data_IF_367880760357
#
_entry.id   IF_367880760357
#
_cell.length_a   1.000
_cell.length_b   1.000
_cell.length_c   1.000
_cell.angle_alpha   90.00
_cell.angle_beta   90.00
_cell.angle_gamma   90.00
#
_symmetry.space_group_name_H-M   'P 1'
#
loop_
_entity.id
_entity.type
_entity.pdbx_description
1 polymer ?
#
# COMPACT_ATOMS: atom_id res chain seq x y z
N UNK A 1 -19.49 2.02 -5.44
CA UNK A 1 -17.91 2.22 -4.92
C UNK A 1 -17.22 1.63 -5.25
N UNK A 2 -15.97 2.16 -6.41
CA UNK A 2 -15.14 1.24 -7.05
C UNK A 2 -14.07 1.59 -6.34
N UNK A 3 -13.83 1.99 -5.04
CA UNK A 3 -12.34 2.24 -4.67
C UNK A 3 -11.80 0.96 -4.29
N UNK A 4 -10.68 0.67 -4.46
CA UNK A 4 -9.75 -0.36 -4.11
C UNK A 4 -9.78 -0.93 -2.88
N UNK A 5 -9.50 -2.06 -2.37
CA UNK A 5 -9.47 -2.49 -1.09
C UNK A 5 -8.03 -2.54 -0.08
N UNK A 6 -7.38 -2.71 0.64
CA UNK A 6 -6.42 -3.03 1.10
C UNK A 6 -5.63 -3.93 0.50
N UNK A 7 -5.95 -4.76 0.07
CA UNK A 7 -5.24 -6.05 -0.33
C UNK A 7 -4.92 -5.37 -1.86
N UNK A 8 -5.94 -5.03 -2.60
CA UNK A 8 -5.24 -4.62 -4.04
C UNK A 8 -4.63 -3.98 -4.06
N UNK A 9 -4.43 -2.86 -2.82
CA UNK A 9 -3.29 -1.94 -2.87
C UNK A 9 -2.35 -2.61 -2.45
N UNK A 10 -1.62 -3.53 -2.02
CA UNK A 10 -0.49 -4.07 -1.41
C UNK A 10 0.50 -4.30 -2.23
N UNK A 11 0.14 -5.07 -3.56
CA UNK A 11 1.32 -5.16 -4.77
C UNK A 11 1.84 -3.91 -5.41
N UNK A 12 0.81 -3.14 -5.85
CA UNK A 12 0.62 -1.28 -6.27
C UNK A 12 1.89 -0.89 -5.54
N UNK A 13 1.10 -0.66 -4.01
CA UNK A 13 2.45 -0.18 -3.03
C UNK A 13 3.65 -0.70 -2.74
N UNK A 14 3.52 -1.33 -2.76
CA UNK A 14 4.77 -2.24 -2.98
C UNK A 14 5.75 -2.03 -4.27
N UNK A 15 5.26 -2.28 -5.30
CA UNK A 15 5.75 -1.88 -6.82
C UNK A 15 6.31 0.02 -6.76
N UNK A 16 5.65 0.79 -6.38
CA UNK A 16 6.19 1.84 -5.98
C UNK A 16 7.37 1.86 -5.16
N UNK A 17 7.55 1.48 -4.21
CA UNK A 17 8.99 1.22 -3.05
C UNK A 17 10.06 0.69 -3.75
N UNK A 18 9.67 0.19 -4.94
CA UNK A 18 11.06 -0.88 -6.04
C UNK A 18 12.16 -0.06 -5.68
N UNK A 19 12.41 1.26 -5.69
CA UNK A 19 13.54 1.29 -6.05
C UNK A 19 14.56 1.70 -4.77
N UNK A 20 13.59 1.33 -3.79
CA UNK A 20 14.70 0.87 -2.17
C UNK A 20 14.54 2.61 -1.59
N UNK A 21 13.68 3.58 -2.31
CA UNK A 21 13.57 4.85 -1.40
C UNK A 21 12.80 5.27 -0.41
N UNK A 22 12.73 5.75 0.27
CA UNK A 22 11.63 6.04 1.54
C UNK A 22 10.30 6.56 0.91
N UNK A 23 9.11 6.56 0.82
CA UNK A 23 8.11 7.66 0.60
C UNK A 23 7.41 7.47 1.47
N UNK A 24 7.06 8.83 1.84
CA UNK A 24 5.83 9.51 3.06
C UNK A 24 4.28 8.43 2.45
N UNK A 25 3.58 7.80 3.50
CA UNK A 25 2.32 7.83 3.26
C UNK A 25 1.61 8.12 2.65
N UNK A 26 1.32 9.99 2.32
CA UNK A 26 0.58 10.72 2.08
C UNK A 26 0.95 9.75 0.14
N UNK A 27 2.31 10.56 -0.28
CA UNK A 27 2.68 9.93 -1.56
C UNK A 27 2.58 8.67 -2.10
N UNK A 28 2.30 8.15 -1.45
CA UNK A 28 2.03 6.69 -1.30
C UNK A 28 0.59 6.36 -1.49
N UNK A 29 -0.40 6.96 -0.89
CA UNK A 29 -1.61 7.19 -1.53
C UNK A 29 -2.51 7.80 -2.37
N UNK A 30 -1.54 9.08 -3.07
CA UNK A 30 -1.70 9.54 -4.09
C UNK A 30 -1.17 8.81 -5.09
N UNK A 31 -0.42 8.14 -5.58
CA UNK A 31 -0.03 7.21 -6.16
C UNK A 31 -1.07 5.75 -6.31
N UNK A 32 -1.93 5.57 -5.58
CA UNK A 32 -2.40 4.75 -5.68
C UNK A 32 -3.93 5.13 -6.47
N UNK A 33 -4.21 6.73 -5.45
CA UNK A 33 -5.27 7.34 -6.49
C UNK A 33 -5.08 7.52 -8.18
N UNK A 34 -3.58 7.31 -8.45
CA UNK A 34 -3.07 7.12 -9.96
C UNK A 34 -3.42 6.42 -10.66
N UNK A 35 -2.84 5.27 -10.11
CA UNK A 35 -2.27 3.63 -10.05
C UNK A 35 -4.18 2.91 -10.48
N UNK A 36 -4.90 3.51 -9.80
CA UNK A 36 -6.18 2.94 -9.88
C UNK A 36 -6.98 3.50 -10.34
N UNK A 37 -6.67 4.95 -11.05
CA UNK A 37 -7.31 5.79 -11.86
C UNK A 37 -9.05 6.69 -11.23
N UNK A 38 -8.65 6.47 -10.41
CA UNK A 38 -9.57 7.07 -9.16
C UNK A 38 -10.16 8.35 -9.72
N UNK A 39 -11.62 8.89 -10.30
CA UNK A 39 -12.01 9.96 -10.25
C UNK A 39 -11.70 11.29 -8.93
N UNK A 40 -11.96 12.13 -9.54
CA UNK A 40 -11.90 13.50 -8.18
C UNK A 40 -12.89 13.16 -7.14
N UNK A 41 -14.20 12.74 -7.72
CA UNK A 41 -14.89 12.69 -6.77
C UNK A 41 -14.45 11.20 -6.13
N UNK A 42 -13.80 10.20 -5.94
CA UNK A 42 -13.40 9.02 -5.60
C UNK A 42 -12.30 9.31 -5.03
N UNK A 43 -11.11 10.20 -4.90
CA UNK A 43 -10.50 10.36 -4.19
C UNK A 43 -10.25 11.14 -3.08
N UNK A 44 -11.84 11.90 -3.04
CA UNK A 44 -12.02 12.76 -2.09
C UNK A 44 -13.15 11.79 -0.82
N UNK A 45 -13.99 10.99 -1.67
CA UNK A 45 -14.30 10.52 -0.73
C UNK A 45 -14.12 9.59 0.20
N UNK A 46 -15.26 10.04 1.78
CA UNK A 46 -14.92 9.78 2.81
C UNK A 46 -14.85 8.55 3.52
N UNK A 47 -14.13 8.12 4.33
CA UNK A 47 -14.78 6.78 5.29
C UNK A 47 -16.21 7.14 6.04
N UNK A 48 -16.84 6.37 6.48
CA UNK A 48 -18.46 6.21 6.73
C UNK A 48 -18.05 7.50 8.23
N UNK A 49 -16.39 7.57 8.82
CA UNK A 49 -16.59 8.64 10.12
C UNK A 49 -15.97 9.89 9.61
N UNK A 50 -16.16 10.39 8.54
CA UNK A 50 -15.80 11.33 7.79
C UNK A 50 -14.51 11.73 8.26
N UNK A 51 -13.52 10.96 8.91
CA UNK A 51 -12.33 11.55 9.16
C UNK A 51 -10.50 11.62 8.42
N UNK A 52 -11.22 10.83 7.11
CA UNK A 52 -10.20 10.14 5.73
C UNK A 52 -10.53 9.90 4.64
N UNK A 53 -10.05 10.32 3.57
CA UNK A 53 -10.54 9.49 2.74
C UNK A 53 -10.14 8.01 2.37
N UNK A 54 -10.87 7.38 1.76
CA UNK A 54 -10.93 5.69 1.51
C UNK A 54 -9.57 4.98 1.18
N UNK A 55 -9.14 5.98 -0.13
CA UNK A 55 -7.72 5.15 -0.25
C UNK A 55 -6.64 5.66 0.47
N UNK A 56 -6.66 6.47 1.46
CA UNK A 56 -5.63 6.91 2.63
C UNK A 56 -5.56 5.70 3.62
N UNK A 57 -6.93 5.74 3.83
CA UNK A 57 -7.43 4.31 4.81
C UNK A 57 -6.67 3.23 3.98
N UNK A 58 -7.03 2.87 2.59
CA UNK A 58 -6.49 1.12 2.01
C UNK A 58 -5.35 1.08 2.32
N UNK A 59 -4.54 2.52 1.44
CA UNK A 59 -2.83 2.11 1.12
C UNK A 59 -2.73 2.23 2.63
N UNK A 60 -3.06 2.65 3.84
CA UNK A 60 -2.58 3.11 5.24
C UNK A 60 -2.69 1.14 5.75
N UNK A 61 -3.08 0.74 5.37
CA UNK A 61 -4.22 -0.53 5.94
C UNK A 61 -3.00 -1.61 5.10
N UNK A 62 -2.73 -1.59 3.88
CA UNK A 62 -1.79 -2.07 2.99
C UNK A 62 -0.09 -2.67 3.43
N UNK A 63 -0.13 -0.95 3.73
CA UNK A 63 1.76 -1.15 4.73
C UNK A 63 1.81 -1.32 6.04
N UNK A 64 0.19 -1.38 6.62
CA UNK A 64 0.24 -2.38 8.03
C UNK A 64 0.60 -3.41 7.60
N UNK A 65 -0.11 -4.21 7.28
CA UNK A 65 -0.13 -5.34 7.00
C UNK A 65 1.68 -5.82 6.61
N UNK A 66 1.80 -5.39 4.84
CA UNK A 66 3.12 -5.52 4.62
C UNK A 66 4.33 -5.25 5.71
N UNK A 67 4.04 -4.61 6.68
CA UNK A 67 4.70 -4.53 8.08
C UNK A 67 5.18 -5.33 8.74
N UNK A 68 4.27 -5.77 9.28
CA UNK A 68 3.67 -7.34 9.76
C UNK A 68 4.51 -7.90 9.32
N UNK A 69 4.57 -8.44 7.71
CA UNK A 69 4.99 -9.47 7.04
C UNK A 69 6.46 -8.93 6.47
N UNK A 70 7.00 -8.10 7.24
CA UNK A 70 8.52 -7.51 6.90
C UNK A 70 9.02 -7.17 6.00
N UNK A 71 7.65 -7.23 4.45
CA UNK A 71 7.93 -6.68 3.53
C UNK A 71 8.44 -5.30 3.34
N UNK A 72 7.90 -4.22 4.56
CA UNK A 72 8.31 -2.91 4.05
C UNK A 72 8.90 -2.67 5.52
N UNK A 73 9.67 -1.32 5.73
CA UNK A 73 9.42 -0.77 6.96
C UNK A 73 9.80 0.28 7.02
N UNK A 74 9.71 1.26 8.36
CA UNK A 74 9.09 2.70 8.43
C UNK A 74 10.00 2.81 9.31
N UNK A 75 11.43 3.46 8.40
CA UNK A 75 12.50 4.28 9.13
C UNK A 75 12.23 5.39 9.79
N UNK A 76 10.91 6.05 9.78
CA UNK A 76 10.74 7.10 10.16
C UNK A 76 9.35 7.07 10.40
N UNK A 77 8.40 7.78 11.45
CA UNK A 77 7.04 8.22 11.35
C UNK A 77 6.63 8.42 10.22
N UNK A 78 5.42 7.93 9.56
CA UNK A 78 4.65 7.80 8.39
C UNK A 78 5.43 7.93 7.13
N UNK A 79 6.59 7.37 7.38
CA UNK A 79 7.37 6.68 5.91
C UNK A 79 7.96 6.00 5.67
N UNK A 80 7.75 4.90 4.72
CA UNK A 80 8.24 3.32 4.64
C UNK A 80 8.82 3.10 3.45
N UNK A 81 10.05 2.09 3.20
CA UNK A 81 10.90 2.23 2.47
C UNK A 81 10.39 -0.13 2.30
N UNK A 82 11.02 -0.59 1.40
CA UNK A 82 10.68 -1.63 0.93
C UNK A 82 11.89 -2.37 1.42
N UNK A 83 11.79 -3.50 2.05
CA UNK A 83 13.25 -4.57 2.54
C UNK A 83 13.28 -5.47 1.28
N UNK A 84 14.68 -5.92 1.79
CA UNK A 84 15.19 -7.00 0.52
C UNK A 84 14.27 -8.33 0.70
N UNK A 85 13.35 -8.64 1.93
CA UNK A 85 12.51 -9.69 1.61
C UNK A 85 11.21 -8.95 0.57
N UNK A 86 11.06 -7.63 0.88
CA UNK A 86 9.88 -6.97 -0.02
C UNK A 86 10.44 -6.84 -1.37
N UNK A 87 11.78 -6.66 -1.78
CA UNK A 87 12.60 -6.74 -3.26
C UNK A 87 12.59 -8.12 -3.90
N UNK A 88 12.75 -9.19 -2.66
CA UNK A 88 12.78 -10.95 -3.05
C UNK A 88 11.16 -11.25 -3.76
N UNK A 89 10.39 -10.73 -3.41
CA UNK A 89 8.88 -10.85 -2.82
C UNK A 89 8.70 -10.10 -4.35
N UNK A 90 9.13 -8.38 -4.77
CA UNK A 90 8.54 -8.14 -6.04
C UNK A 90 9.42 -9.28 -7.56
N UNK A 91 10.84 -9.59 -7.17
CA UNK A 91 11.72 -10.28 -8.29
C UNK A 91 10.85 -11.74 -8.42
N UNK A 92 10.05 -12.59 -7.31
CA UNK A 92 9.20 -13.26 -7.86
C UNK A 92 7.96 -13.09 -8.80
N UNK A 93 7.71 -12.26 -8.84
CA UNK A 93 5.97 -11.86 -10.09
C UNK A 93 5.37 -12.21 -8.81
N UNK A 94 4.60 -11.37 -8.05
CA UNK A 94 3.31 -12.42 -7.11
C UNK A 94 2.53 -11.83 -8.33
N UNK A 95 1.45 -12.03 -8.54
CA UNK A 95 0.18 -12.01 -9.14
C UNK A 95 -0.54 -11.11 -8.60
N UNK A 96 -0.35 -11.40 -6.80
CA UNK A 96 -1.09 -10.26 -6.20
C UNK A 96 -0.46 -10.92 -4.85
N UNK A 97 -0.18 -9.67 -4.00
CA UNK A 97 0.03 -9.67 -2.48
C UNK A 97 -1.51 -9.46 -1.74
N UNK A 98 -1.72 -10.28 -1.23
CA UNK A 98 -3.32 -9.82 -0.41
C UNK A 98 -2.96 -10.50 1.37
N UNK A 99 -3.68 -10.36 2.62
CA UNK A 99 -4.10 -11.32 3.62
C UNK A 99 -3.03 -12.79 3.32
N UNK A 100 -3.68 -13.27 2.54
CA UNK A 100 -3.91 -15.00 2.42
C UNK A 100 -1.96 -14.86 1.88
N UNK A 101 -1.57 -14.21 0.66
CA UNK A 101 -0.17 -14.31 0.40
C UNK A 101 0.64 -14.01 1.89
N UNK A 102 0.70 -13.17 2.63
CA UNK A 102 1.17 -12.15 3.97
C UNK A 102 1.64 -13.11 4.56
N UNK A 103 0.46 -14.55 5.42
CA UNK A 103 0.52 -15.41 5.97
C UNK A 103 1.83 -16.32 5.80
N UNK A 104 2.45 -16.28 4.28
CA UNK A 104 4.05 -16.87 4.58
C UNK A 104 4.77 -16.60 5.18
N UNK A 105 5.09 -15.06 5.61
CA UNK A 105 5.69 -14.62 6.42
C UNK A 105 5.68 -14.57 7.51
N UNK A 106 4.68 -14.89 8.08
CA UNK A 106 4.48 -15.02 9.34
C UNK A 106 4.97 -16.47 10.65
#
# INVERSE_FOLDING_TARGET
>A
MTIPTHEDAMLPVLDVLRDGQAYHRRALADAMAEHFQLTPEERVALLPSGKSPVIRSRTGWALSYMKQARLVESPRRGWYQITDLGQQTLAAKPARIDNEYLKRFD
#
